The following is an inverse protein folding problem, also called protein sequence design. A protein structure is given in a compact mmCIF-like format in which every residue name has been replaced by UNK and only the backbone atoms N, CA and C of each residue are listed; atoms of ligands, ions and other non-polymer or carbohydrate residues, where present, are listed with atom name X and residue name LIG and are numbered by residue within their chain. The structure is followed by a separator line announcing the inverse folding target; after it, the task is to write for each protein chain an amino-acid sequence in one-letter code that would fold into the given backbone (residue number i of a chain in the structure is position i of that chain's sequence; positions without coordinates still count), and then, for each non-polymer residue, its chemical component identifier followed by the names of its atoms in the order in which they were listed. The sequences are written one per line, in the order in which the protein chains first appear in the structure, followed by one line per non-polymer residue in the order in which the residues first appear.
data_IF_893027174975
#
_entry.id   IF_893027174975
#
_cell.length_a   1.000
_cell.length_b   1.000
_cell.length_c   1.000
_cell.angle_alpha   90.00
_cell.angle_beta   90.00
_cell.angle_gamma   90.00
#
_symmetry.space_group_name_H-M   'P 1'
#
loop_
_entity.id
_entity.type
_entity.pdbx_description
1 polymer ?
#
# COMPACT_ATOMS: atom_id res chain seq x y z
N UNK A 1 -0.09 -12.21 -6.27
CA UNK A 1 -0.32 -13.33 -5.25
C UNK A 1 -1.33 -12.76 -4.58
N UNK A 2 -1.03 -11.67 -3.80
CA UNK A 2 -1.75 -10.69 -2.50
C UNK A 2 -3.21 -9.99 -3.33
N UNK A 3 -2.64 -9.26 -4.27
CA UNK A 3 -3.71 -8.11 -5.24
C UNK A 3 -4.65 -9.03 -5.57
N UNK A 4 -4.84 -9.88 -6.17
CA UNK A 4 -5.53 -10.97 -7.12
C UNK A 4 -6.83 -12.23 -6.14
N UNK A 5 -5.97 -12.04 -4.54
CA UNK A 5 -6.78 -13.08 -4.18
C UNK A 5 -7.67 -12.82 -2.89
N UNK A 6 -8.56 -13.31 -2.89
CA UNK A 6 -9.87 -13.06 -1.65
C UNK A 6 -8.83 -12.61 -0.34
N UNK A 7 -9.21 -11.48 0.54
CA UNK A 7 -8.91 -11.38 1.93
C UNK A 7 -8.30 -12.65 3.09
N UNK A 8 -9.27 -13.34 2.40
CA UNK A 8 -9.78 -14.56 3.39
C UNK A 8 -8.32 -15.54 3.33
N UNK A 9 -8.29 -15.74 1.87
CA UNK A 9 -6.76 -16.43 0.95
C UNK A 9 -5.75 -15.76 1.65
N UNK A 10 -5.48 -14.52 1.52
CA UNK A 10 -4.48 -13.66 2.10
C UNK A 10 -4.06 -13.69 3.64
N UNK A 11 -5.39 -13.63 4.51
CA UNK A 11 -5.55 -13.95 5.86
C UNK A 11 -4.34 -15.23 6.49
N UNK A 12 -5.06 -16.33 5.84
CA UNK A 12 -4.80 -17.64 6.07
C UNK A 12 -3.83 -17.73 5.49
N UNK A 13 -2.89 -17.10 4.74
CA UNK A 13 -0.99 -17.30 4.15
C UNK A 13 0.00 -16.80 4.76
N UNK A 14 -1.06 -15.57 5.53
CA UNK A 14 0.42 -14.76 6.37
C UNK A 14 0.35 -15.54 7.81
N UNK A 15 -1.26 -15.76 8.53
CA UNK A 15 -1.10 -16.18 9.41
C UNK A 15 -0.19 -16.70 10.46
N UNK A 16 0.35 -16.79 11.42
CA UNK A 16 1.51 -17.58 11.63
C UNK A 16 1.31 -17.98 13.26
N UNK A 17 -0.16 -17.57 13.62
CA UNK A 17 -0.12 -18.14 15.05
C UNK A 17 -2.29 -18.65 14.57
N UNK A 18 -2.00 -19.56 16.05
CA UNK A 18 -3.34 -20.41 16.03
C UNK A 18 -3.72 -20.46 17.84
N UNK A 19 -5.17 -20.49 17.84
CA UNK A 19 -5.58 -20.69 19.18
C UNK A 19 -5.93 -22.60 19.28
N UNK A 20 -6.22 -22.50 20.96
CA UNK A 20 -6.49 -24.03 21.20
C UNK A 20 -7.49 -24.60 20.42
N UNK A 21 -8.20 -23.74 19.86
CA UNK A 21 -9.43 -24.45 19.51
C UNK A 21 -9.32 -24.31 17.78
N UNK A 22 -8.31 -23.76 16.96
CA UNK A 22 -7.84 -23.96 15.64
C UNK A 22 -8.03 -22.56 15.03
N UNK A 23 -8.73 -21.13 15.37
CA UNK A 23 -8.47 -20.30 15.05
C UNK A 23 -7.49 -19.70 14.42
N UNK A 24 -7.10 -19.37 12.92
CA UNK A 24 -6.19 -18.31 12.79
C UNK A 24 -6.15 -17.07 13.35
N UNK A 25 -4.97 -16.67 13.90
CA UNK A 25 -4.60 -15.46 14.08
C UNK A 25 -3.63 -14.69 13.40
N UNK A 26 -3.06 -13.54 12.78
CA UNK A 26 -2.22 -12.91 12.65
C UNK A 26 -1.39 -11.94 13.70
N UNK A 27 0.18 -12.19 13.92
CA UNK A 27 0.97 -11.15 14.58
C UNK A 27 0.78 -10.25 13.67
N UNK A 28 1.09 -8.80 14.69
CA UNK A 28 1.15 -7.65 14.16
C UNK A 28 2.22 -7.35 12.75
N UNK A 29 3.37 -8.29 13.39
CA UNK A 29 3.96 -9.12 11.77
C UNK A 29 4.13 -9.19 10.49
N UNK A 30 2.82 -10.40 10.77
CA UNK A 30 1.99 -10.80 9.67
C UNK A 30 1.21 -10.35 8.98
N UNK A 31 0.69 -9.05 9.94
CA UNK A 31 -0.48 -8.04 9.55
C UNK A 31 0.46 -7.30 8.74
N UNK A 32 1.50 -7.05 8.88
CA UNK A 32 2.60 -6.02 8.17
C UNK A 32 2.99 -6.83 6.75
N UNK A 33 3.43 -8.33 6.82
CA UNK A 33 4.01 -9.34 5.60
C UNK A 33 2.53 -9.19 4.76
N UNK A 34 1.20 -8.99 5.20
CA UNK A 34 -0.14 -9.38 4.32
C UNK A 34 -0.31 -8.35 3.48
N UNK A 35 0.16 -7.11 4.05
CA UNK A 35 -0.12 -5.59 3.43
C UNK A 35 1.02 -5.01 2.51
N UNK A 36 2.19 -5.24 3.47
CA UNK A 36 3.20 -4.23 2.52
C UNK A 36 3.57 -5.37 1.43
N UNK A 37 3.59 -5.19 -0.21
CA UNK A 37 3.97 -6.12 -1.06
C UNK A 37 5.48 -6.29 -1.25
N UNK A 38 6.48 -6.03 -0.29
CA UNK A 38 7.87 -6.09 -0.15
C UNK A 38 8.06 -6.97 0.88
N UNK A 39 7.52 -7.13 2.12
CA UNK A 39 7.80 -8.04 2.76
C UNK A 39 7.50 -9.93 2.31
N UNK A 40 8.20 -10.52 2.33
CA UNK A 40 7.65 -11.87 2.26
C UNK A 40 6.52 -13.04 3.65
N UNK A 41 5.81 -13.58 3.10
CA UNK A 41 5.64 -14.49 4.39
C UNK A 41 6.21 -15.60 5.21
N UNK A 42 6.24 -15.53 6.62
CA UNK A 42 7.01 -15.56 7.92
C UNK A 42 7.75 -17.09 7.45
N UNK A 43 6.59 -18.06 7.45
CA UNK A 43 7.17 -19.35 7.00
C UNK A 43 7.88 -19.55 5.45
N UNK A 44 7.93 -18.84 4.22
CA UNK A 44 8.01 -18.84 3.12
C UNK A 44 9.53 -19.11 2.52
N UNK A 45 9.98 -20.29 2.63
CA UNK A 45 11.53 -20.91 1.42
C UNK A 45 11.22 -20.69 0.41
N UNK A 46 10.14 -19.70 -0.36
CA UNK A 46 9.81 -19.62 -1.66
C UNK A 46 10.89 -18.24 -1.97
N UNK A 47 11.91 -18.44 -2.66
CA UNK A 47 12.77 -17.67 -3.57
C UNK A 47 11.77 -17.17 -4.17
N UNK A 48 11.12 -15.72 -4.23
CA UNK A 48 10.64 -14.66 -5.56
C UNK A 48 11.67 -15.23 -6.54
N UNK A 49 11.36 -15.18 -8.18
CA UNK A 49 12.46 -15.90 -8.94
C UNK A 49 13.70 -14.67 -8.57
N UNK A 50 14.44 -14.85 -8.22
CA UNK A 50 16.04 -13.71 -8.34
C UNK A 50 15.77 -13.54 -6.77
N UNK A 51 17.29 -13.77 -6.32
CA UNK A 51 17.50 -13.34 -4.57
C UNK A 51 18.08 -12.15 -5.46
N UNK A 52 17.32 -11.28 -4.77
CA UNK A 52 18.40 -9.55 -4.74
C UNK A 52 19.95 -10.47 -3.69
N UNK A 53 20.85 -9.87 -4.60
CA UNK A 53 22.35 -9.92 -3.79
C UNK A 53 22.09 -9.37 -2.83
N UNK A 54 22.14 -9.84 -1.05
CA UNK A 54 22.24 -9.26 0.10
C UNK A 54 20.68 -9.58 0.78
N UNK A 55 19.92 -10.08 0.34
CA UNK A 55 18.90 -10.23 0.73
C UNK A 55 18.81 -11.83 1.75
N UNK A 56 18.38 -11.49 3.12
CA UNK A 56 18.99 -12.73 3.94
C UNK A 56 17.51 -13.11 4.78
N UNK A 57 17.33 -14.41 4.65
CA UNK A 57 16.20 -15.22 5.62
C UNK A 57 15.30 -14.91 5.43
N UNK A 58 14.35 -15.16 4.52
CA UNK A 58 12.77 -14.64 4.38
C UNK A 58 12.03 -14.06 5.67
N UNK A 59 12.36 -14.86 6.35
CA UNK A 59 11.25 -15.26 7.80
C UNK A 59 11.39 -14.06 8.94
N UNK A 60 12.51 -12.89 9.03
CA UNK A 60 12.91 -12.16 10.03
C UNK A 60 12.26 -10.73 9.52
N UNK A 61 11.16 -10.09 10.06
CA UNK A 61 11.24 -8.62 9.66
C UNK A 61 12.37 -7.76 10.83
N UNK A 62 12.81 -6.79 10.22
CA UNK A 62 14.07 -6.32 10.28
C UNK A 62 13.59 -5.06 10.98
N UNK A 63 12.06 -5.00 10.77
CA UNK A 63 12.04 -3.10 11.36
C UNK A 63 10.69 -3.74 12.49
N UNK A 64 10.74 -3.13 13.56
CA UNK A 64 10.10 -3.68 14.76
C UNK A 64 8.39 -3.09 14.32
N UNK A 65 7.44 -4.13 14.71
CA UNK A 65 6.12 -3.66 14.52
C UNK A 65 5.66 -2.67 14.59
N UNK A 66 5.13 -1.74 13.93
CA UNK A 66 4.41 -0.71 14.21
C UNK A 66 3.49 -0.62 14.79
N UNK A 67 4.27 0.51 15.59
CA UNK A 67 2.92 0.92 16.86
C UNK A 67 1.36 1.65 16.29
N UNK A 68 1.92 2.18 15.01
CA UNK A 68 0.43 2.34 14.68
C UNK A 68 -0.41 1.18 14.24
N UNK A 69 -0.05 0.13 13.55
CA UNK A 69 -0.59 -1.32 13.42
C UNK A 69 -1.02 -1.95 14.60
N UNK A 70 -0.49 -1.92 15.99
CA UNK A 70 -0.88 -2.00 17.18
C UNK A 70 -2.48 -1.62 17.56
N UNK A 71 -3.01 -0.42 16.74
CA UNK A 71 -4.09 -0.12 17.08
C UNK A 71 -5.09 -1.30 16.50
N UNK A 72 -4.85 -1.69 15.32
CA UNK A 72 -5.87 -2.59 15.26
C UNK A 72 -6.16 -3.60 15.71
N UNK A 73 -5.08 -4.13 16.53
CA UNK A 73 -5.60 -5.15 17.49
C UNK A 73 -6.33 -4.57 18.20
N UNK A 74 -7.76 -4.63 18.19
CA UNK A 74 -8.92 -3.92 18.77
C UNK A 74 -9.13 -4.60 20.55
N UNK A 75 -8.88 -6.08 20.39
CA UNK A 75 -8.65 -6.88 21.77
C UNK A 75 -7.87 -6.14 22.59
N UNK A 76 -6.75 -5.95 22.07
CA UNK A 76 -4.81 -5.77 22.96
C UNK A 76 -4.62 -7.16 23.36
N UNK A 77 -4.88 -8.38 22.58
CA UNK A 77 -4.93 -9.27 22.61
C UNK A 77 -3.47 -9.85 22.34
N UNK A 78 -2.79 -9.01 21.63
CA UNK A 78 -1.13 -9.44 20.88
C UNK A 78 -1.63 -9.91 19.69
N UNK A 79 -2.71 -10.18 19.10
CA UNK A 79 -2.78 -10.68 17.97
C UNK A 79 -3.54 -9.73 17.01
N UNK A 80 -3.95 -10.29 15.93
CA UNK A 80 -4.86 -10.17 14.82
C UNK A 80 -5.55 -10.63 13.90
N UNK A 81 -7.03 -11.22 14.80
CA UNK A 81 -7.69 -11.88 14.39
C UNK A 81 -8.69 -11.39 12.63
N UNK A 82 -9.05 -12.34 11.59
CA UNK A 82 -9.49 -12.07 10.38
C UNK A 82 -10.38 -11.16 10.38
N UNK A 83 -11.25 -10.86 11.72
CA UNK A 83 -12.26 -9.41 11.83
C UNK A 83 -11.62 -8.32 11.91
N UNK A 84 -10.35 -8.28 12.70
CA UNK A 84 -9.55 -6.72 13.02
C UNK A 84 -8.44 -6.64 11.38
N UNK A 85 -8.53 -7.46 11.06
CA UNK A 85 -7.69 -7.88 9.29
C UNK A 85 -8.43 -7.17 8.12
N UNK A 86 -9.47 -7.50 8.74
CA UNK A 86 -10.90 -7.45 7.20
C UNK A 86 -11.23 -5.80 7.46
N UNK A 87 -10.95 -5.67 8.61
CA UNK A 87 -11.57 -4.02 9.43
C UNK A 87 -10.19 -2.85 8.92
N UNK A 88 -8.99 -3.61 9.26
CA UNK A 88 -7.69 -2.95 8.69
C UNK A 88 -7.51 -2.72 6.81
N UNK A 89 -7.83 -3.62 6.43
CA UNK A 89 -7.89 -3.79 4.81
C UNK A 89 -9.50 -2.73 4.46
N UNK A 90 -10.13 -3.01 5.30
CA UNK A 90 -11.12 -1.81 4.17
C UNK A 90 -11.26 -0.15 4.74
N UNK A 91 -10.28 0.25 5.84
CA UNK A 91 -10.09 1.58 6.23
C UNK A 91 -9.07 2.31 5.41
N UNK A 92 -8.07 1.29 5.06
CA UNK A 92 -6.70 1.44 3.85
C UNK A 92 -7.50 1.32 2.15
N UNK A 93 -8.47 0.88 2.06
CA UNK A 93 -8.60 0.73 0.95
C UNK A 93 -9.59 1.91 0.24
N UNK A 94 -9.86 2.96 1.49
CA UNK A 94 -10.59 4.26 0.88
C UNK A 94 -9.55 5.41 0.72
N UNK A 95 -9.71 5.60 -0.82
CA UNK A 95 -9.16 6.57 -1.31
C UNK A 95 -9.12 7.97 -0.14
N UNK A 96 -7.64 8.86 -0.59
CA UNK A 96 -7.60 9.90 0.28
C UNK A 96 -8.77 11.24 -0.44
N UNK A 97 -9.28 11.14 -2.14
CA UNK A 97 -9.82 11.52 -2.50
C UNK A 97 -11.55 11.85 -1.97
N UNK A 98 -11.31 10.09 -1.13
CA UNK A 98 -13.20 10.25 -0.96
C UNK A 98 -13.14 9.77 0.57
N UNK A 99 -12.05 10.82 1.65
CA UNK A 99 -12.21 10.78 2.89
C UNK A 99 -13.21 11.64 3.46
N UNK A 100 -13.55 12.26 2.83
CA UNK A 100 -14.36 13.70 3.40
C UNK A 100 -15.82 12.87 2.79
N UNK A 101 -16.02 12.25 2.02
CA UNK A 101 -17.38 11.47 1.42
C UNK A 101 -17.62 10.70 2.57
N UNK A 102 -16.44 9.74 2.85
CA UNK A 102 -16.26 8.14 3.48
C UNK A 102 -17.04 8.71 4.98
N UNK A 103 -16.38 10.32 5.42
CA UNK A 103 -16.57 10.14 6.87
C UNK A 103 -18.20 10.78 7.17
N UNK A 104 -18.79 11.57 5.87
CA UNK A 104 -19.94 11.91 5.59
C UNK A 104 -21.22 10.56 5.54
N UNK A 105 -20.72 9.16 5.11
CA UNK A 105 -21.18 8.03 5.29
C UNK A 105 -21.47 7.37 6.67
N UNK A 106 -20.35 7.79 7.24
CA UNK A 106 -20.07 7.29 8.52
C UNK A 106 -21.15 7.89 9.56
N UNK A 107 -21.17 9.48 9.28
CA UNK A 107 -22.22 10.08 10.28
C UNK A 107 -23.31 9.63 9.50
N UNK A 108 -24.20 9.46 10.22
CA UNK A 108 -25.21 8.60 9.99
C UNK A 108 -26.58 9.54 10.23
N UNK A 109 -26.50 10.41 11.36
CA UNK A 109 -27.40 11.31 11.91
C UNK A 109 -27.18 12.61 11.53
N UNK A 110 -26.17 13.01 10.74
CA UNK A 110 -25.53 14.31 10.01
C UNK A 110 -25.24 15.22 11.29
N UNK A 111 -24.69 15.05 12.41
CA UNK A 111 -24.40 15.60 13.40
C UNK A 111 -23.14 16.44 13.29
N UNK A 112 -22.37 16.25 12.17
CA UNK A 112 -20.84 16.51 11.94
C UNK A 112 -20.01 15.73 12.77
N UNK A 113 -20.19 14.75 13.48
CA UNK A 113 -19.21 14.29 13.73
C UNK A 113 -19.56 12.16 13.72
N UNK A 114 -18.60 11.82 14.18
CA UNK A 114 -19.19 10.23 14.16
C UNK A 114 -18.97 9.30 15.61
N UNK A 115 -20.02 9.28 15.88
CA UNK A 115 -20.01 8.51 17.28
C UNK A 115 -19.43 7.10 17.28
N UNK A 116 -19.68 6.46 18.39
CA UNK A 116 -19.20 4.99 18.28
C UNK A 116 -19.82 4.08 17.88
N UNK A 117 -20.99 3.88 17.81
CA UNK A 117 -22.15 3.30 17.27
C UNK A 117 -22.06 3.34 15.82
N UNK A 118 -22.08 4.82 15.26
CA UNK A 118 -22.59 4.77 14.14
C UNK A 118 -21.13 4.38 13.35
N UNK A 119 -19.76 4.37 14.04
CA UNK A 119 -18.40 3.65 13.60
C UNK A 119 -19.10 2.60 13.47
N UNK A 120 -19.42 1.77 14.46
CA UNK A 120 -19.31 0.29 14.44
C UNK A 120 -20.48 -0.37 13.79
N UNK A 121 -21.47 0.25 13.08
CA UNK A 121 -22.46 -0.07 12.94
C UNK A 121 -21.84 0.10 10.94
N UNK A 122 -21.35 1.57 10.49
CA UNK A 122 -20.90 1.26 9.44
C UNK A 122 -19.49 -0.02 9.32
N UNK A 123 -18.62 -0.38 10.42
CA UNK A 123 -17.42 -1.40 10.15
C UNK A 123 -18.40 -2.50 10.34
N UNK A 124 -19.79 -2.76 10.49
CA UNK A 124 -19.95 -4.20 10.03
C UNK A 124 -20.87 -3.94 9.05
N UNK A 125 -21.30 -2.49 8.13
CA UNK A 125 -21.55 -2.60 6.86
C UNK A 125 -20.30 -3.03 5.72
N UNK A 126 -18.84 -2.35 6.30
CA UNK A 126 -18.19 -2.56 5.06
C UNK A 126 -17.12 -3.88 4.91
N UNK A 127 -17.21 -4.75 6.27
CA UNK A 127 -17.42 -5.93 6.65
C UNK A 127 -18.01 -6.85 5.87
N UNK A 128 -19.19 -6.71 5.64
CA UNK A 128 -20.11 -7.30 4.83
C UNK A 128 -19.98 -7.10 3.06
N UNK A 129 -20.07 -6.04 2.51
CA UNK A 129 -19.59 -5.92 1.29
C UNK A 129 -18.10 -6.64 1.15
N UNK A 130 -16.99 -6.20 1.95
CA UNK A 130 -16.10 -7.48 1.67
C UNK A 130 -16.16 -9.02 1.43
N UNK A 131 -17.62 -9.68 2.20
CA UNK A 131 -17.67 -10.40 2.07
C UNK A 131 -18.52 -11.03 0.34
N UNK A 132 -18.35 -10.03 -0.24
CA UNK A 132 -18.78 -10.67 -1.68
C UNK A 132 -18.39 -11.45 -2.50
N UNK A 133 -16.66 -11.72 -2.27
CA UNK A 133 -15.65 -13.05 -2.69
C UNK A 133 -16.81 -14.54 -1.88
N UNK A 134 -17.22 -14.28 -0.63
CA UNK A 134 -18.01 -15.30 -0.46
C UNK A 134 -19.53 -16.00 -0.92
N UNK A 135 -20.12 -15.79 -1.83
CA UNK A 135 -20.92 -16.38 -3.15
C UNK A 135 -20.34 -17.44 -3.89
N UNK A 136 -19.15 -17.37 -3.95
CA UNK A 136 -18.58 -18.67 -4.14
C UNK A 136 -17.72 -19.62 -3.31
N UNK A 137 -18.34 -20.76 -3.51
CA UNK A 137 -18.51 -21.77 -2.34
C UNK A 137 -18.90 -21.84 -0.86
N UNK A 138 -20.21 -22.28 -0.69
CA UNK A 138 -20.62 -22.90 0.50
C UNK A 138 -19.49 -22.83 1.74
N UNK A 139 -19.86 -22.12 2.59
CA UNK A 139 -20.00 -21.75 4.45
C UNK A 139 -19.25 -23.03 4.56
N UNK A 140 -18.12 -23.33 3.94
CA UNK A 140 -16.79 -24.42 5.51
C UNK A 140 -15.65 -23.81 5.09
N UNK A 141 -15.02 -22.57 5.73
CA UNK A 141 -13.73 -22.23 6.32
C UNK A 141 -13.96 -22.86 7.76
N UNK A 142 -13.47 -23.63 7.90
CA UNK A 142 -13.91 -24.03 9.59
C UNK A 142 -12.76 -22.99 10.42
N UNK A 143 -11.79 -22.46 10.25
CA UNK A 143 -11.31 -21.63 11.14
C UNK A 143 -10.88 -20.32 11.27
N UNK A 144 -12.01 -19.72 10.32
CA UNK A 144 -12.02 -17.83 10.27
C UNK A 144 -13.15 -17.93 11.11
N UNK A 145 -13.45 -17.31 12.09
CA UNK A 145 -14.73 -16.79 13.06
C UNK A 145 -15.09 -15.56 12.69
N UNK A 146 -16.34 -15.18 12.12
CA UNK A 146 -16.86 -14.08 11.01
C UNK A 146 -17.75 -13.89 12.04
N UNK A 147 -18.27 -14.17 12.76
CA UNK A 147 -19.74 -13.89 13.86
C UNK A 147 -19.20 -13.03 14.90
N UNK A 148 -19.89 -11.77 15.49
CA UNK A 148 -19.04 -11.35 16.73
C UNK A 148 -19.07 -9.78 16.46
N UNK A 149 -19.04 -8.84 17.27
CA UNK A 149 -19.23 -7.67 17.57
C UNK A 149 -18.13 -6.72 17.12
N UNK A 150 -17.76 -5.89 16.40
CA UNK A 150 -16.42 -5.28 17.09
C UNK A 150 -16.25 -4.80 18.55
N UNK A 151 -15.03 -5.49 19.08
CA UNK A 151 -14.91 -5.29 20.55
C UNK A 151 -14.31 -3.77 20.75
N UNK A 152 -14.18 -3.62 21.40
CA UNK A 152 -14.27 -2.20 23.01
C UNK A 152 -12.58 -1.29 22.82
N UNK A 153 -11.64 -1.84 22.35
CA UNK A 153 -10.40 -1.83 22.42
C UNK A 153 -9.62 -1.22 21.04
N UNK A 154 -9.04 -0.97 21.55
CA UNK A 154 -7.25 -0.69 20.18
C UNK A 154 -7.98 0.88 19.45
N UNK A 155 -8.50 0.36 18.43
CA UNK A 155 -8.87 1.79 17.43
C UNK A 155 -10.14 2.73 17.71
N UNK A 156 -11.35 1.56 18.53
CA UNK A 156 -12.14 1.99 19.17
C UNK A 156 -12.13 3.28 20.20
N UNK A 157 -11.12 2.70 21.11
CA UNK A 157 -10.46 3.29 22.52
C UNK A 157 -9.71 4.63 21.70
N UNK A 158 -8.99 4.95 20.72
CA UNK A 158 -8.05 5.69 20.32
C UNK A 158 -8.86 6.72 19.63
N UNK A 159 -9.94 6.32 19.21
CA UNK A 159 -11.12 7.08 18.44
C UNK A 159 -12.42 7.74 19.53
N UNK A 160 -12.82 7.14 20.33
CA UNK A 160 -13.65 7.48 21.62
C UNK A 160 -13.62 7.49 22.86
N UNK A 161 -12.23 7.53 23.42
CA UNK A 161 -11.76 7.19 24.43
C UNK A 161 -11.81 5.93 25.61
N UNK A 162 -11.48 5.22 26.42
CA UNK A 162 -11.62 4.51 27.23
C UNK A 162 -13.13 4.55 27.95
N UNK A 163 -14.24 5.36 27.86
CA UNK A 163 -15.67 5.54 28.49
C UNK A 163 -16.20 5.39 27.07
N UNK A 164 -15.58 5.21 26.15
CA UNK A 164 -16.16 5.75 24.51
C UNK A 164 -17.08 6.88 24.48
N UNK A 165 -17.02 7.79 25.02
CA UNK A 165 -18.41 9.23 25.61
C UNK A 165 -17.65 10.58 24.61
N UNK A 166 -16.40 9.91 23.70
CA UNK A 166 -15.58 11.05 22.65
C UNK A 166 -16.40 10.75 21.24
N UNK A 167 -15.86 11.70 20.55
CA UNK A 167 -17.05 11.30 18.95
C UNK A 167 -15.89 12.12 18.43
N UNK A 168 -16.05 11.42 17.07
CA UNK A 168 -15.02 11.67 15.82
C UNK A 168 -15.08 12.19 14.96
N UNK A 169 -13.94 13.80 15.16
CA UNK A 169 -14.13 14.93 14.12
C UNK A 169 -13.88 14.56 12.51
N UNK A 170 -13.97 15.18 11.53
CA UNK A 170 -13.32 14.88 10.73
C UNK A 170 -12.14 15.56 10.20
N UNK A 171 -11.72 16.48 11.22
CA UNK A 171 -9.86 16.49 10.53
C UNK A 171 -9.56 15.68 11.36
N UNK A 172 -10.01 14.86 12.72
CA UNK A 172 -8.99 13.51 13.21
C UNK A 172 -9.52 12.06 12.16
N UNK A 173 -10.47 12.16 11.84
CA UNK A 173 -10.62 11.15 10.98
C UNK A 173 -10.05 10.85 9.70
N UNK A 174 -9.95 11.87 8.84
CA UNK A 174 -8.97 12.66 7.53
C UNK A 174 -7.29 12.34 8.41
N UNK A 175 -6.89 12.85 9.18
CA UNK A 175 -5.61 13.00 9.94
C UNK A 175 -5.23 11.27 10.28
N UNK A 176 -5.86 10.65 10.93
CA UNK A 176 -5.73 9.30 10.62
C UNK A 176 -5.59 8.25 9.70
N UNK A 177 -6.27 8.53 8.75
CA UNK A 177 -6.44 7.69 7.15
C UNK A 177 -5.50 8.10 6.56
N UNK A 178 -4.79 9.64 6.92
CA UNK A 178 -3.28 10.13 6.06
C UNK A 178 -2.38 9.26 6.98
N UNK A 179 -2.39 9.54 8.74
CA UNK A 179 -1.20 8.88 9.20
C UNK A 179 -1.00 7.06 8.96
N UNK A 180 -1.97 6.40 9.12
CA UNK A 180 -2.23 5.21 7.85
C UNK A 180 -1.04 4.98 6.81
N UNK A 181 -1.41 5.79 5.88
CA UNK A 181 -0.91 5.94 4.58
C UNK A 181 0.63 5.99 4.80
N UNK A 182 0.85 7.28 5.31
CA UNK A 182 2.23 7.80 5.67
C UNK A 182 3.22 6.73 6.74
N UNK A 183 2.24 5.34 7.42
CA UNK A 183 3.19 4.61 7.82
C UNK A 183 3.57 3.31 6.61
N UNK A 184 2.65 3.46 5.65
CA UNK A 184 2.62 2.17 4.98
C UNK A 184 3.90 2.37 3.70
N UNK A 185 4.13 3.83 4.21
CA UNK A 185 5.30 4.59 3.09
C UNK A 185 6.74 3.92 3.97
N UNK A 186 6.36 4.43 4.73
CA UNK A 186 7.43 4.44 5.84
C UNK A 186 8.05 3.13 6.30
N UNK A 187 6.82 2.03 6.62
CA UNK A 187 7.44 0.38 6.38
C UNK A 187 8.03 0.17 5.38
N UNK A 188 7.55 -0.22 3.73
CA UNK A 188 8.00 0.42 2.58
C UNK A 188 9.57 0.72 2.53
N UNK A 189 9.66 2.31 3.18
CA UNK A 189 11.02 2.73 3.25
C UNK A 189 12.27 1.67 4.09
N UNK A 190 11.58 1.28 5.30
CA UNK A 190 12.03 0.54 6.50
C UNK A 190 12.33 -0.72 6.19
N UNK A 191 11.82 -1.06 4.82
CA UNK A 191 12.50 -2.40 4.48
C UNK A 191 13.43 -2.45 3.73
N UNK A 192 13.89 -1.53 2.59
CA UNK A 192 15.17 -1.11 2.36
C UNK A 192 16.03 -0.43 2.57
N UNK A 193 16.16 0.56 4.18
CA UNK A 193 16.95 1.16 5.11
C UNK A 193 16.88 -0.39 5.96
N UNK A 194 17.60 -1.47 5.99
CA UNK A 194 17.45 -2.43 6.52
C UNK A 194 18.97 -2.34 7.40
N UNK A 195 19.80 -1.22 7.06
CA UNK A 195 20.70 -0.65 8.15
C UNK A 195 20.42 0.38 8.92
N UNK A 196 19.55 0.32 9.08
CA UNK A 196 18.36 2.12 10.17
C UNK A 196 19.67 2.84 9.56
N UNK A 197 20.02 3.78 8.47
CA UNK A 197 21.05 5.08 8.23
C UNK A 197 20.19 6.25 8.12
N UNK A 198 18.64 5.65 8.04
CA UNK A 198 17.68 7.31 7.40
C UNK A 198 17.60 7.10 6.02
N UNK A 199 18.81 6.38 5.68
CA UNK A 199 18.56 6.62 3.81
C UNK A 199 18.90 5.05 3.08
N UNK A 200 18.53 5.22 1.69
CA UNK A 200 18.76 4.01 1.11
C UNK A 200 19.33 4.37 -0.13
N UNK A 201 20.23 3.31 -0.63
CA UNK A 201 20.78 3.14 -1.81
C UNK A 201 19.81 3.31 -3.15
N UNK A 202 20.55 4.33 -4.01
CA UNK A 202 19.78 4.32 -5.33
C UNK A 202 19.46 3.11 -5.85
N UNK A 203 20.40 1.95 -5.64
CA UNK A 203 19.62 0.51 -6.02
C UNK A 203 18.95 0.08 -4.97
N UNK A 204 18.57 0.33 -4.11
CA UNK A 204 17.66 -0.23 -3.22
C UNK A 204 16.16 1.22 -3.38
N UNK A 205 16.39 2.15 -3.63
CA UNK A 205 15.13 2.70 -4.43
C UNK A 205 14.97 2.44 -5.71
N UNK A 206 15.91 1.89 -7.03
CA UNK A 206 15.09 1.51 -7.83
C UNK A 206 15.03 0.00 -7.88
N UNK A 207 14.68 -0.82 -6.85
CA UNK A 207 14.07 -1.95 -6.10
C UNK A 207 12.85 -1.61 -5.68
N UNK A 208 12.27 -0.85 -5.39
CA UNK A 208 11.66 -0.13 -4.61
C UNK A 208 10.51 0.07 -5.63
N UNK A 209 11.15 0.78 -6.92
CA UNK A 209 10.10 0.86 -8.14
C UNK A 209 9.36 -0.27 -8.96
N UNK A 210 10.41 -0.99 -8.74
CA UNK A 210 10.73 -2.33 -9.99
C UNK A 210 9.89 -3.22 -9.17
N UNK A 211 9.93 -3.47 -7.64
CA UNK A 211 8.58 -4.40 -6.74
C UNK A 211 7.45 -4.14 -7.11
N UNK A 212 7.13 -2.90 -8.14
CA UNK A 212 5.20 -2.60 -7.82
C UNK A 212 5.33 -2.30 -9.76
N UNK A 213 6.47 -3.20 -10.61
CA UNK A 213 6.09 -3.11 -12.52
C UNK A 213 5.33 -4.48 -12.37
N UNK A 214 4.78 -4.33 -14.18
CA UNK A 214 4.42 -5.43 -14.36
C UNK A 214 5.25 -6.42 -14.55
N UNK A 215 4.89 -7.78 -14.26
CA UNK A 215 5.51 -8.70 -14.12
C UNK A 215 6.15 -9.35 -15.63
N UNK A 216 5.36 -8.86 -16.84
CA UNK A 216 6.02 -9.02 -18.39
C UNK A 216 7.62 -8.50 -18.48
N UNK A 217 8.20 -7.55 -17.92
CA UNK A 217 8.92 -6.59 -17.79
C UNK A 217 10.04 -6.63 -16.51
N UNK A 218 9.63 -7.56 -15.89
CA UNK A 218 10.73 -7.86 -14.72
C UNK A 218 12.10 -8.13 -14.56
N UNK A 219 12.33 -8.93 -15.40
CA UNK A 219 14.02 -9.28 -15.49
C UNK A 219 14.93 -8.16 -16.34
N UNK A 220 13.72 -7.31 -17.29
CA UNK A 220 14.36 -6.48 -17.78
C UNK A 220 14.78 -5.61 -16.75
N UNK A 221 13.52 -4.81 -15.92
CA UNK A 221 14.08 -3.49 -15.12
C UNK A 221 14.92 -4.55 -13.85
N UNK A 222 14.99 -5.38 -13.18
CA UNK A 222 16.43 -6.05 -12.41
C UNK A 222 17.50 -5.78 -13.40
N UNK A 223 17.73 -6.54 -14.54
CA UNK A 223 18.93 -6.19 -15.17
C UNK A 223 19.07 -4.86 -15.15
N UNK A 224 18.46 -3.63 -15.61
CA UNK A 224 18.80 -2.30 -15.26
C UNK A 224 18.91 -1.63 -13.89
N UNK A 225 18.60 -2.48 -12.51
CA UNK A 225 18.81 -1.97 -11.36
C UNK A 225 20.09 -2.61 -10.98
N UNK A 226 20.69 -3.49 -12.00
CA UNK A 226 22.15 -4.29 -11.59
C UNK A 226 23.18 -2.85 -12.44
N UNK A 227 22.77 -2.69 -13.25
CA UNK A 227 23.93 -1.63 -14.14
C UNK A 227 23.83 -0.43 -13.40
N UNK A 228 22.92 -0.01 -12.29
CA UNK A 228 22.38 1.37 -11.50
C UNK A 228 24.10 0.87 -10.79
N UNK A 229 24.45 -0.29 -9.80
CA UNK A 229 25.70 -0.38 -8.93
C UNK A 229 26.94 -0.05 -9.66
N UNK A 230 26.97 0.02 -11.06
CA UNK A 230 28.14 0.08 -11.76
C UNK A 230 28.15 1.40 -11.99
N UNK A 231 27.15 2.40 -12.23
CA UNK A 231 27.95 3.83 -12.45
C UNK A 231 28.17 4.53 -11.07
N UNK A 232 29.66 5.11 -11.30
CA UNK A 232 30.50 5.53 -10.85
C UNK A 232 29.34 7.02 -9.73
N UNK A 233 28.80 7.50 -10.58
CA UNK A 233 27.81 8.91 -9.89
C UNK A 233 26.90 7.95 -9.25
N UNK A 234 26.21 7.11 -9.75
CA UNK A 234 25.25 6.67 -8.21
C UNK A 234 25.33 6.06 -7.37
N UNK A 235 26.22 5.09 -7.86
CA UNK A 235 26.48 3.86 -6.49
C UNK A 235 26.24 4.25 -5.10
N UNK A 236 26.89 5.55 -4.99
CA UNK A 236 27.03 5.85 -3.61
C UNK A 236 26.41 7.24 -3.09
N UNK A 237 24.89 6.73 -4.30
CA UNK A 237 23.51 8.15 -4.13
C UNK A 237 22.74 8.11 -2.99
N UNK A 238 22.29 8.27 -2.04
CA UNK A 238 22.09 7.85 -1.09
C UNK A 238 20.01 8.54 -0.97
N UNK A 239 18.49 8.24 -0.98
CA UNK A 239 17.70 8.77 -1.09
C UNK A 239 17.52 8.85 0.47
N UNK A 240 16.62 9.97 0.99
CA UNK A 240 15.97 9.83 2.18
C UNK A 240 14.86 9.35 2.06
N UNK A 241 14.06 9.28 3.37
CA UNK A 241 12.61 8.93 3.14
C UNK A 241 12.00 10.05 3.33
N UNK A 242 12.25 11.47 3.11
CA UNK A 242 11.28 12.44 2.56
C UNK A 242 11.35 12.16 0.46
N UNK A 243 12.47 12.43 0.45
CA UNK A 243 12.57 12.02 -1.39
C UNK A 243 11.73 10.52 -1.83
N UNK A 244 11.62 9.61 -1.09
CA UNK A 244 11.20 8.06 -1.03
C UNK A 244 9.70 8.44 -0.95
N UNK A 245 9.06 9.70 0.10
CA UNK A 245 7.95 9.87 0.23
C UNK A 245 7.00 10.58 -1.21
N UNK A 246 7.80 11.76 -1.25
CA UNK A 246 7.46 12.16 -2.52
C UNK A 246 7.22 11.63 -3.62
N UNK A 247 8.17 10.65 -4.04
CA UNK A 247 7.88 9.75 -5.19
C UNK A 247 6.77 8.90 -5.13
N UNK A 248 6.73 8.64 -3.70
CA UNK A 248 5.67 7.48 -3.46
C UNK A 248 4.09 8.22 -3.88
N UNK A 249 4.31 9.52 -3.43
CA UNK A 249 3.04 10.69 -3.69
C UNK A 249 2.42 11.14 -5.35
N UNK A 250 3.82 11.27 -5.65
CA UNK A 250 3.54 11.24 -7.55
C UNK A 250 3.27 9.81 -8.01
N UNK A 251 3.23 8.84 -7.38
CA UNK A 251 2.65 6.95 -7.93
C UNK A 251 1.18 7.57 -7.53
N UNK A 252 0.73 7.84 -6.63
CA UNK A 252 -0.61 8.24 -6.05
C UNK A 252 -1.70 8.90 -7.62
N UNK A 253 -0.55 9.88 -7.54
CA UNK A 253 -1.23 11.29 -8.48
C UNK A 253 -0.80 10.79 -10.41
N UNK A 254 -0.79 9.51 -10.50
CA UNK A 254 -0.27 9.09 -11.96
C UNK A 254 -0.88 9.50 -12.89
N UNK A 255 -2.36 9.55 -13.06
CA UNK A 255 -3.20 10.23 -13.96
C UNK A 255 -2.92 11.60 -14.42
N UNK A 256 -3.31 12.64 -12.83
CA UNK A 256 -2.89 14.02 -13.62
C UNK A 256 -1.75 14.25 -13.60
N UNK A 257 -0.93 13.65 -13.58
CA UNK A 257 0.92 13.31 -13.98
C UNK A 257 0.85 13.29 -15.60
N UNK A 258 0.45 11.77 -15.84
CA UNK A 258 -0.24 12.01 -17.02
C UNK A 258 -0.42 12.32 -18.47
N UNK A 259 -1.61 13.43 -17.91
CA UNK A 259 -2.01 14.27 -18.75
C UNK A 259 -1.42 15.47 -18.56
N UNK A 260 -0.48 15.72 -17.87
CA UNK A 260 0.42 16.72 -18.10
C UNK A 260 1.87 16.20 -18.71
N UNK A 261 1.78 15.32 -18.81
CA UNK A 261 3.15 14.86 -19.34
C UNK A 261 2.61 15.04 -21.06
N UNK A 262 1.19 14.59 -21.10
CA UNK A 262 0.86 14.64 -22.39
C UNK A 262 0.50 16.25 -22.88
N UNK A 263 0.39 16.75 -21.96
CA UNK A 263 0.67 18.68 -22.69
C UNK A 263 1.54 19.27 -22.86
N UNK A 264 3.04 18.79 -22.02
CA UNK A 264 3.94 19.14 -21.85
C UNK A 264 4.93 18.71 -22.97
N UNK A 265 4.83 17.61 -22.81
CA UNK A 265 5.65 17.14 -23.98
C UNK A 265 6.26 18.04 -25.33
N UNK A 266 7.45 17.70 -26.22
CA UNK A 266 7.31 18.20 -27.13
C UNK A 266 6.40 17.80 -28.16
N UNK A 267 6.54 18.28 -29.42
CA UNK A 267 5.41 18.00 -30.35
C UNK A 267 5.88 16.34 -30.84
N UNK A 268 7.17 15.39 -30.57
CA UNK A 268 7.53 14.00 -30.93
C UNK A 268 7.08 13.36 -29.25
N UNK A 269 6.83 13.88 -28.52
CA UNK A 269 6.02 13.14 -27.24
C UNK A 269 7.30 12.47 -26.25
N UNK A 270 8.29 13.18 -26.33
CA UNK A 270 9.50 12.71 -25.54
C UNK A 270 9.56 13.41 -24.02
N UNK A 271 9.90 13.15 -22.84
CA UNK A 271 10.01 14.06 -21.63
C UNK A 271 11.28 14.29 -21.28
N UNK A 272 12.13 15.42 -21.02
CA UNK A 272 12.74 16.07 -20.48
C UNK A 272 12.88 15.74 -18.55
N UNK A 273 14.08 15.84 -18.42
CA UNK A 273 14.28 15.88 -16.64
C UNK A 273 13.48 17.00 -16.54
N UNK A 274 13.58 18.30 -16.82
CA UNK A 274 13.30 19.34 -16.48
C UNK A 274 11.42 19.75 -16.70
N UNK A 275 10.97 18.51 -17.85
CA UNK A 275 9.58 18.84 -18.27
C UNK A 275 9.01 18.00 -16.95
N UNK A 276 9.88 16.79 -16.56
CA UNK A 276 9.14 15.55 -15.64
C UNK A 276 8.75 16.17 -14.24
N UNK A 277 10.30 17.10 -13.41
CA UNK A 277 10.69 17.75 -12.39
C UNK A 277 9.21 18.82 -12.47
N UNK A 278 9.06 19.49 -13.56
CA UNK A 278 8.00 20.66 -13.70
C UNK A 278 6.58 19.66 -13.44
N UNK A 279 6.46 18.57 -14.43
CA UNK A 279 4.98 18.78 -14.15
C UNK A 279 4.69 17.78 -12.54
N UNK A 280 6.00 17.49 -12.57
CA UNK A 280 5.41 16.96 -10.23
C UNK A 280 5.30 17.95 -9.85
N UNK A 281 5.82 19.27 -10.09
CA UNK A 281 5.74 20.23 -9.33
C UNK A 281 4.57 20.89 -9.28
N UNK A 282 4.53 21.49 -10.37
CA UNK A 282 2.88 21.99 -10.79
C UNK A 282 1.80 21.46 -10.73
N UNK A 283 1.51 19.87 -11.44
CA UNK A 283 0.41 19.40 -11.23
C UNK A 283 0.09 18.44 -10.05
N UNK A 284 1.12 17.80 -9.66
CA UNK A 284 1.41 17.09 -8.54
C UNK A 284 1.04 17.49 -7.13
N UNK A 285 1.68 18.85 -7.11
CA UNK A 285 2.48 19.44 -5.88
C UNK A 285 3.38 18.33 -5.30
N UNK A 286 4.36 17.88 -5.87
CA UNK A 286 5.82 17.06 -5.03
C UNK A 286 6.72 17.70 -5.83
N UNK A 287 7.72 17.98 -5.19
CA UNK A 287 8.77 18.13 -5.44
C UNK A 287 10.36 16.69 -5.02
N UNK A 288 10.66 16.73 -6.56
CA UNK A 288 11.82 15.24 -6.61
C UNK A 288 13.08 16.22 -7.02
N UNK A 289 13.93 15.49 -6.26
CA UNK A 289 15.25 15.95 -6.70
C UNK A 289 15.60 15.39 -7.60
N UNK A 290 17.12 16.41 -8.18
CA UNK A 290 17.65 15.58 -9.59
C UNK A 290 18.20 14.12 -9.84
N UNK A 291 18.83 13.49 -8.23
CA UNK A 291 19.05 12.12 -7.83
C UNK A 291 18.26 11.51 -8.44
N UNK A 292 16.67 11.59 -7.39
CA UNK A 292 15.82 10.75 -7.76
C UNK A 292 15.18 10.95 -9.26
N UNK A 293 15.20 11.94 -10.04
CA UNK A 293 14.98 12.04 -11.40
C UNK A 293 15.72 11.21 -12.32
N UNK A 294 17.02 10.87 -12.11
CA UNK A 294 18.39 10.45 -12.69
C UNK A 294 17.81 9.08 -12.41
N UNK A 295 17.93 8.54 -11.34
CA UNK A 295 17.52 7.37 -10.88
C UNK A 295 16.39 6.44 -11.98
N UNK A 296 15.05 7.52 -11.62
CA UNK A 296 14.30 7.07 -12.81
C UNK A 296 14.46 7.05 -14.24
N UNK A 297 15.06 7.55 -14.81
CA UNK A 297 15.20 7.84 -16.24
C UNK A 297 16.24 6.87 -16.74
N UNK A 298 17.37 6.39 -15.82
CA UNK A 298 18.13 5.89 -15.76
C UNK A 298 17.18 4.05 -15.51
N UNK A 299 16.23 4.01 -15.25
CA UNK A 299 15.89 2.89 -14.99
C UNK A 299 14.67 2.86 -15.75
N UNK A 300 14.02 3.39 -16.32
CA UNK A 300 12.95 3.33 -17.62
C UNK A 300 13.58 3.96 -19.05
N UNK A 301 13.93 4.65 -19.09
CA UNK A 301 14.29 5.26 -20.51
C UNK A 301 15.38 3.93 -21.32
N UNK A 302 14.43 3.04 -22.30
CA UNK A 302 14.97 1.64 -22.65
C UNK A 302 15.67 1.95 -23.74
N UNK A 303 15.47 3.15 -24.48
CA UNK A 303 15.66 3.25 -26.11
C UNK A 303 16.93 4.12 -25.88
N UNK A 304 17.49 4.37 -24.12
CA UNK A 304 18.31 5.54 -23.80
C UNK A 304 18.94 6.58 -24.37
N UNK A 305 17.81 7.51 -24.98
CA UNK A 305 17.52 8.58 -25.77
C UNK A 305 18.06 9.69 -24.94
N UNK A 306 18.07 9.58 -23.55
CA UNK A 306 18.15 10.36 -22.86
C UNK A 306 16.87 11.41 -22.43
N UNK A 307 15.47 10.69 -22.62
CA UNK A 307 14.11 11.14 -22.53
C UNK A 307 13.85 10.00 -22.03
N UNK A 308 12.47 10.14 -21.33
CA UNK A 308 11.16 9.26 -21.63
C UNK A 308 10.46 9.59 -22.18
N UNK A 309 9.91 8.49 -22.63
CA UNK A 309 9.01 8.32 -23.51
C UNK A 309 7.63 8.11 -22.57
N UNK A 310 6.51 8.53 -23.62
CA UNK A 310 5.02 7.77 -22.52
C UNK A 310 4.72 6.30 -21.72
N UNK A 311 4.78 5.89 -23.19
CA UNK A 311 4.69 4.50 -23.15
C UNK A 311 6.32 3.87 -22.31
N UNK A 312 7.44 4.18 -21.91
CA UNK A 312 8.53 3.48 -21.14
C UNK A 312 8.09 3.71 -20.04
N UNK A 313 7.45 5.17 -19.23
CA UNK A 313 6.73 5.84 -18.04
C UNK A 313 5.54 5.51 -17.56
N UNK A 314 4.58 4.70 -18.70
CA UNK A 314 3.16 3.88 -17.93
C UNK A 314 3.43 2.76 -18.41
N UNK A 315 4.16 1.91 -18.61
CA UNK A 315 4.25 0.45 -18.66
C UNK A 315 4.63 0.38 -17.39
N UNK A 316 5.24 1.09 -16.38
CA UNK A 316 5.80 0.32 -15.37
C UNK A 316 5.58 1.06 -13.85
N UNK A 317 4.36 2.24 -14.23
CA UNK A 317 4.03 3.02 -13.12
C UNK A 317 1.98 2.67 -12.76
N UNK A 318 1.45 2.03 -13.81
CA UNK A 318 0.09 2.28 -13.51
C UNK A 318 -0.40 0.67 -13.04
N UNK A 319 -0.06 0.17 -12.14
CA UNK A 319 -0.01 -1.03 -11.17
C UNK A 319 -1.07 -0.03 -9.62
N UNK A 320 -0.14 0.64 -8.98
CA UNK A 320 -0.16 0.50 -7.64
C UNK A 320 -1.49 1.38 -7.40
N UNK A 321 -1.63 2.56 -8.51
CA UNK A 321 -2.89 3.56 -8.46
C UNK A 321 -4.35 2.86 -8.37
N UNK A 322 -4.40 2.18 -9.06
CA UNK A 322 -5.57 1.05 -9.38
C UNK A 322 -5.76 0.02 -8.05
N UNK A 323 -4.63 -0.71 -7.52
CA UNK A 323 -4.36 -1.28 -6.72
C UNK A 323 -4.93 -1.55 -5.36
N UNK A 324 -5.49 -0.26 -4.60
CA UNK A 324 -5.40 -0.01 -3.42
C UNK A 324 -7.26 0.64 -3.41
N UNK A 325 -7.98 1.13 -5.20
CA UNK A 325 -9.11 1.87 -5.23
C UNK A 325 -10.45 0.81 -5.04
N UNK A 326 -9.65 -0.53 -5.93
CA UNK A 326 -10.99 -1.02 -6.58
C UNK A 326 -10.88 -2.80 -6.42
N UNK A 327 -11.60 -3.07 -5.67
CA UNK A 327 -12.23 -4.46 -5.93
C UNK A 327 -13.33 -4.79 -6.78
N UNK A 328 -13.57 -3.99 -7.43
CA UNK A 328 -15.47 -4.30 -8.57
C UNK A 328 -14.88 -3.96 -9.71
N UNK A 329 -14.42 -5.09 -10.69
CA UNK A 329 -15.00 -4.66 -11.57
C UNK A 329 -16.08 -5.42 -11.85
N UNK A 330 -17.56 -4.71 -12.35
CA UNK A 330 -18.48 -4.73 -12.51
C UNK A 330 -19.00 -5.28 -13.40
N UNK A 331 -19.10 -7.20 -13.76
CA UNK A 331 -19.92 -7.67 -15.01
C UNK A 331 -20.85 -7.12 -15.31
N UNK A 332 -20.98 -6.28 -16.05
CA UNK A 332 -22.69 -6.09 -16.95
C UNK A 332 -22.50 -6.57 -17.83
N UNK A 333 -23.37 -7.75 -17.67
CA UNK A 333 -23.94 -8.79 -18.98
C UNK A 333 -25.38 -8.13 -19.15
N UNK A 334 -25.04 -7.48 -20.25
CA UNK A 334 -26.74 -6.80 -21.26
C UNK A 334 -27.17 -8.06 -21.12
N UNK A 335 -27.83 -9.22 -20.85
CA UNK A 335 -28.90 -9.63 -21.60
C UNK A 335 -29.83 -9.11 -22.60
N UNK A 336 -29.65 -9.15 -23.79
CA UNK A 336 -30.22 -8.65 -24.96
C UNK A 336 -31.24 -10.21 -25.35
N UNK A 337 -32.56 -9.39 -25.23
CA UNK A 337 -33.57 -10.31 -25.46
C UNK A 337 -33.99 -10.47 -26.71
#
# INVERSE_FOLDING_TARGET
MRLYSPPEKVFEYFASSSTADGELLMTPGDLMRAIVPVFPPSESNLVRDGYLKGERNPGDLRCSPSEFFMLFDVNNDGHISFKEYIFFVTLLSIPESSFCVAFKMFDLDDSGQIDKEEFKKVMGLMRACNRQGAYHREGLRPGLKVHGSVEDGGLVEYFFGKDGKDSLQLDKFVKFLRDLQDEMVKLEFSHYDYKLRGTILAKDFALSMVASADMSHLSNLLDRVEELSNKPHLRDVRITFEEFKNFAELRKKLQPFSLALFSYGKANGMLTREDFQRAASHVCGVSLTDNVVEIVFQLFDFNQDGNLSLDEFVRVLQQRGRDIAQPVETGIMIHDS
#
